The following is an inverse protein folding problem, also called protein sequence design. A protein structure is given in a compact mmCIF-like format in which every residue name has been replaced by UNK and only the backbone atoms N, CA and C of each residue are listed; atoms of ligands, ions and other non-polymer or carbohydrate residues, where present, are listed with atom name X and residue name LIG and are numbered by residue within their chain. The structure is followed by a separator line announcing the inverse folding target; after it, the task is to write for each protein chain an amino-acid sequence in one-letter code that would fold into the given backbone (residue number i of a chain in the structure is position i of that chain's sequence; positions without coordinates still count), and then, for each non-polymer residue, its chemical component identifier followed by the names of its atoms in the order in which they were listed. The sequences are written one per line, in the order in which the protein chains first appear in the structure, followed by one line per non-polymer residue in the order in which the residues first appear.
data_IF_064664593995
#
_entry.id   IF_064664593995
#
_cell.length_a   1.000
_cell.length_b   1.000
_cell.length_c   1.000
_cell.angle_alpha   90.00
_cell.angle_beta   90.00
_cell.angle_gamma   90.00
#
_symmetry.space_group_name_H-M   'P 1'
#
loop_
_entity.id
_entity.type
_entity.pdbx_description
1 polymer ?
#
# COMPACT_ATOMS: atom_id res chain seq x y z
N UNK A 1 -47.88 -40.17 -45.51
CA UNK A 1 -47.28 -40.19 -43.94
C UNK A 1 -45.78 -40.60 -44.58
N UNK A 2 -44.97 -39.46 -44.77
CA UNK A 2 -43.31 -39.95 -45.17
C UNK A 2 -42.73 -39.66 -43.96
N UNK A 3 -41.55 -40.23 -43.73
CA UNK A 3 -40.81 -40.09 -42.22
C UNK A 3 -39.45 -39.56 -43.06
N UNK A 4 -39.27 -38.26 -42.53
CA UNK A 4 -38.15 -37.44 -42.74
C UNK A 4 -36.58 -37.67 -42.16
N UNK A 5 -35.65 -38.26 -42.52
CA UNK A 5 -34.82 -38.67 -42.51
C UNK A 5 -33.91 -36.94 -42.02
N UNK A 6 -33.64 -37.13 -40.98
CA UNK A 6 -32.07 -35.29 -40.63
C UNK A 6 -30.70 -35.72 -40.43
N UNK A 7 -29.50 -35.74 -41.90
CA UNK A 7 -28.61 -36.24 -42.03
C UNK A 7 -27.91 -35.09 -41.08
N UNK A 8 -27.33 -35.86 -39.76
CA UNK A 8 -26.62 -34.78 -39.55
C UNK A 8 -25.11 -34.68 -39.96
N UNK A 9 -24.60 -33.70 -40.31
CA UNK A 9 -23.62 -33.33 -41.31
C UNK A 9 -21.91 -33.15 -39.43
N UNK A 10 -21.02 -33.69 -39.76
CA UNK A 10 -20.05 -33.56 -38.70
C UNK A 10 -19.40 -32.62 -38.67
N UNK A 11 -19.23 -31.46 -37.79
CA UNK A 11 -18.44 -30.55 -37.28
C UNK A 11 -16.99 -30.98 -37.54
N UNK A 12 -16.11 -30.04 -38.17
CA UNK A 12 -14.87 -29.97 -38.06
C UNK A 12 -14.31 -29.03 -37.27
N UNK A 13 -13.65 -29.49 -36.39
CA UNK A 13 -12.90 -29.19 -35.52
C UNK A 13 -11.58 -28.67 -35.78
N UNK A 14 -11.64 -27.32 -35.96
CA UNK A 14 -10.37 -26.33 -36.14
C UNK A 14 -9.96 -25.98 -34.88
N UNK A 15 -8.57 -26.56 -34.74
CA UNK A 15 -7.59 -26.18 -33.62
C UNK A 15 -7.53 -25.09 -34.20
N UNK A 16 -7.87 -24.08 -32.80
CA UNK A 16 -7.07 -22.54 -32.56
C UNK A 16 -5.68 -23.18 -31.80
N UNK A 17 -4.72 -23.06 -32.45
CA UNK A 17 -3.35 -23.04 -31.74
C UNK A 17 -3.13 -21.39 -30.59
N UNK A 18 -3.77 -21.79 -29.35
CA UNK A 18 -3.09 -20.68 -28.94
C UNK A 18 -2.06 -20.31 -28.25
N UNK A 19 -1.24 -19.50 -28.82
CA UNK A 19 0.03 -19.35 -28.66
C UNK A 19 0.15 -18.61 -27.44
N UNK A 20 1.07 -19.20 -26.61
CA UNK A 20 0.25 -18.98 -25.10
C UNK A 20 2.05 -18.02 -24.99
N UNK A 21 2.10 -16.72 -25.40
CA UNK A 21 3.00 -15.47 -25.10
C UNK A 21 3.08 -15.96 -23.25
N UNK A 22 4.61 -16.20 -22.99
CA UNK A 22 4.92 -16.28 -22.03
C UNK A 22 5.24 -14.83 -21.65
N UNK A 23 4.49 -13.91 -21.06
CA UNK A 23 4.50 -13.48 -20.22
C UNK A 23 5.26 -13.38 -19.21
N UNK A 24 6.40 -12.39 -18.67
CA UNK A 24 6.79 -12.54 -17.30
C UNK A 24 5.80 -12.08 -16.33
N UNK A 25 4.92 -12.82 -15.64
CA UNK A 25 4.11 -12.26 -14.71
C UNK A 25 4.07 -13.42 -13.60
N UNK A 26 3.75 -12.83 -12.54
CA UNK A 26 3.59 -13.38 -11.64
C UNK A 26 2.76 -14.78 -11.18
N UNK A 27 3.34 -15.54 -10.51
CA UNK A 27 2.99 -16.87 -11.18
C UNK A 27 1.31 -16.87 -10.71
N UNK A 28 0.55 -17.51 -10.77
CA UNK A 28 -0.62 -17.37 -11.13
C UNK A 28 -1.35 -17.82 -9.78
N UNK A 29 -0.57 -18.79 -9.06
CA UNK A 29 -0.80 -18.75 -7.39
C UNK A 29 -0.60 -17.84 -6.74
N UNK A 30 0.84 -17.29 -6.68
CA UNK A 30 1.11 -15.76 -6.01
C UNK A 30 -0.26 -15.20 -6.17
N UNK A 31 -0.60 -14.56 -7.11
CA UNK A 31 -2.22 -13.79 -7.34
C UNK A 31 -3.41 -14.64 -7.03
N UNK A 32 -3.41 -16.25 -6.70
CA UNK A 32 -4.36 -16.89 -6.12
C UNK A 32 -4.58 -16.67 -4.29
N UNK A 33 -2.89 -16.28 -4.51
CA UNK A 33 -2.85 -16.22 -2.99
C UNK A 33 -3.30 -15.27 -2.46
N UNK A 34 -2.30 -13.95 -2.87
CA UNK A 34 -3.03 -12.71 -2.58
C UNK A 34 -4.46 -12.29 -2.63
N UNK A 35 -5.16 -13.47 -3.38
CA UNK A 35 -6.86 -12.60 -3.36
C UNK A 35 -7.18 -13.42 -2.43
N UNK A 36 -6.90 -14.63 -2.26
CA UNK A 36 -7.33 -15.30 -0.81
C UNK A 36 -6.87 -14.39 0.19
N UNK A 37 -6.15 -13.86 0.24
CA UNK A 37 -5.50 -13.21 1.49
C UNK A 37 -6.36 -12.13 1.69
N UNK A 38 -6.69 -11.25 0.82
CA UNK A 38 -7.86 -10.01 0.38
C UNK A 38 -8.90 -10.79 0.95
N UNK A 39 -9.39 -11.65 0.61
CA UNK A 39 -10.20 -12.58 0.72
C UNK A 39 -10.88 -12.96 2.21
N UNK A 40 -9.79 -13.36 3.05
CA UNK A 40 -9.69 -13.97 4.42
C UNK A 40 -9.60 -12.27 5.07
N UNK A 41 -8.71 -11.50 5.05
CA UNK A 41 -9.04 -9.96 5.30
C UNK A 41 -9.70 -9.25 5.30
N UNK A 42 -11.18 -9.17 4.62
CA UNK A 42 -12.05 -8.81 4.53
C UNK A 42 -13.22 -9.75 5.03
N UNK A 43 -13.68 -10.65 5.48
CA UNK A 43 -14.21 -11.47 6.35
C UNK A 43 -13.85 -11.43 7.58
N UNK A 44 -12.71 -11.33 7.97
CA UNK A 44 -12.23 -11.09 9.06
C UNK A 44 -12.39 -9.47 9.47
N UNK A 45 -12.32 -8.20 8.81
CA UNK A 45 -12.56 -7.23 9.15
C UNK A 45 -13.95 -6.95 9.07
N UNK A 46 -14.74 -8.04 8.72
CA UNK A 46 -16.68 -7.99 8.52
C UNK A 46 -17.03 -8.19 9.97
N UNK A 47 -16.14 -9.46 10.28
CA UNK A 47 -16.68 -10.16 11.45
C UNK A 47 -16.42 -9.72 12.87
N UNK A 48 -15.10 -9.05 12.59
CA UNK A 48 -14.61 -7.92 13.84
C UNK A 48 -15.85 -6.64 14.15
N UNK A 49 -16.04 -6.45 12.64
CA UNK A 49 -16.97 -4.94 12.90
C UNK A 49 -18.50 -5.61 13.08
N UNK A 50 -18.64 -6.68 12.85
CA UNK A 50 -20.02 -7.69 13.14
C UNK A 50 -19.97 -7.78 14.72
N UNK A 51 -18.50 -8.13 15.43
CA UNK A 51 -18.47 -8.42 16.68
C UNK A 51 -18.20 -7.07 17.42
N UNK A 52 -17.82 -6.11 17.23
CA UNK A 52 -17.46 -4.57 17.96
C UNK A 52 -18.74 -4.32 17.84
N UNK A 53 -20.19 -4.24 16.69
CA UNK A 53 -21.46 -3.63 16.59
C UNK A 53 -22.27 -4.54 17.82
N UNK A 54 -22.08 -5.66 18.05
CA UNK A 54 -22.70 -6.86 18.92
C UNK A 54 -22.29 -6.11 20.23
N UNK A 55 -21.41 -5.69 20.64
CA UNK A 55 -20.33 -5.59 22.06
C UNK A 55 -21.25 -4.11 22.17
N UNK A 56 -21.23 -3.25 21.39
CA UNK A 56 -21.73 -1.76 21.40
C UNK A 56 -23.25 -2.18 21.79
N UNK A 57 -23.98 -2.82 21.19
CA UNK A 57 -25.55 -2.88 21.28
C UNK A 57 -25.83 -3.23 22.91
N UNK A 58 -24.80 -4.71 23.27
CA UNK A 58 -25.10 -5.02 24.61
C UNK A 58 -24.18 -3.79 25.78
N UNK A 59 -23.38 -3.20 25.82
CA UNK A 59 -23.28 -2.55 26.45
C UNK A 59 -24.34 -1.36 26.79
N UNK A 60 -24.79 -0.89 25.20
CA UNK A 60 -25.91 0.01 25.27
C UNK A 60 -27.61 -0.72 26.33
N UNK A 61 -27.09 -1.61 25.74
CA UNK A 61 -28.92 -2.48 26.76
C UNK A 61 -28.31 -2.23 28.16
N UNK A 62 -27.03 -2.44 28.66
CA UNK A 62 -26.80 -2.94 30.27
C UNK A 62 -26.65 -1.44 30.73
N UNK A 63 -26.17 -0.25 30.08
CA UNK A 63 -26.25 1.05 30.31
C UNK A 63 -28.04 1.59 30.46
N UNK A 64 -28.61 1.29 29.79
CA UNK A 64 -29.88 1.16 30.05
C UNK A 64 -31.31 0.60 30.95
N UNK A 65 -30.17 -0.97 31.04
CA UNK A 65 -31.11 -1.97 32.44
C UNK A 65 -30.94 -0.76 33.76
N UNK A 66 -29.17 -0.58 34.39
CA UNK A 66 -28.88 0.08 35.19
C UNK A 66 -29.05 1.52 35.58
N UNK A 67 -29.80 2.24 34.33
CA UNK A 67 -30.60 3.72 34.59
C UNK A 67 -31.86 3.20 34.94
N UNK A 68 -32.41 2.14 34.64
CA UNK A 68 -33.85 1.53 35.10
C UNK A 68 -33.42 1.14 36.92
N UNK A 69 -32.62 0.60 37.02
CA UNK A 69 -32.09 -0.02 38.61
C UNK A 69 -32.04 1.54 39.45
N UNK A 70 -31.06 2.28 39.08
CA UNK A 70 -30.89 3.37 39.71
C UNK A 70 -31.99 4.22 39.47
N UNK A 71 -33.07 4.61 38.88
CA UNK A 71 -34.32 4.82 39.23
C UNK A 71 -35.01 3.91 40.09
N UNK A 72 -35.34 2.77 40.15
CA UNK A 72 -35.88 2.16 41.24
C UNK A 72 -34.99 2.39 42.71
N UNK A 73 -33.80 1.90 42.56
CA UNK A 73 -33.11 2.53 44.04
C UNK A 73 -33.24 3.85 44.71
N UNK A 74 -33.77 4.26 44.02
CA UNK A 74 -34.25 6.40 44.52
C UNK A 74 -32.92 6.69 44.78
N UNK A 75 -31.77 6.41 44.79
CA UNK A 75 -30.61 6.85 44.55
C UNK A 75 -31.07 8.32 44.68
N UNK A 76 -30.62 9.83 44.88
CA UNK A 76 -30.82 10.54 45.20
C UNK A 76 -30.15 11.63 43.70
N UNK A 77 -31.31 12.18 43.31
CA UNK A 77 -31.19 12.65 41.78
C UNK A 77 -30.55 13.51 41.38
N UNK A 78 -29.29 14.16 42.56
CA UNK A 78 -28.29 15.08 41.45
C UNK A 78 -27.21 14.02 41.39
N UNK A 79 -26.88 13.07 42.04
CA UNK A 79 -25.88 12.01 41.89
C UNK A 79 -25.65 11.57 40.54
N UNK A 80 -26.83 10.76 40.74
CA UNK A 80 -27.41 10.11 39.06
C UNK A 80 -27.38 10.96 37.95
N UNK A 81 -27.57 12.24 37.68
CA UNK A 81 -28.01 13.22 36.92
C UNK A 81 -26.36 13.70 36.42
N UNK A 82 -25.51 13.50 37.58
CA UNK A 82 -24.17 14.13 37.30
C UNK A 82 -23.24 12.76 36.58
N UNK A 83 -23.46 11.43 37.09
CA UNK A 83 -22.81 10.16 36.69
C UNK A 83 -23.24 9.93 34.83
N UNK A 84 -24.79 10.34 34.88
CA UNK A 84 -25.39 10.14 33.64
C UNK A 84 -24.86 11.24 32.81
N UNK A 85 -24.61 12.52 32.92
CA UNK A 85 -23.99 13.17 32.24
C UNK A 85 -22.66 12.93 31.71
N UNK A 86 -21.91 12.83 33.00
CA UNK A 86 -20.76 12.35 32.57
C UNK A 86 -19.92 11.34 31.68
N UNK A 87 -21.30 9.96 31.72
CA UNK A 87 -21.46 8.74 30.88
C UNK A 87 -21.79 9.42 29.62
N UNK A 88 -22.66 10.07 29.22
CA UNK A 88 -23.01 10.58 27.87
C UNK A 88 -21.90 11.72 27.33
N UNK A 89 -21.13 12.39 28.16
CA UNK A 89 -20.40 12.94 27.29
C UNK A 89 -19.06 11.72 27.47
N UNK A 90 -18.74 10.89 27.95
CA UNK A 90 -17.91 9.37 27.18
C UNK A 90 -18.25 9.01 26.41
N UNK A 91 -19.54 8.62 26.02
CA UNK A 91 -20.25 8.12 24.89
C UNK A 91 -19.84 9.21 23.90
N UNK A 92 -20.08 10.13 24.26
CA UNK A 92 -19.89 11.14 22.99
C UNK A 92 -18.67 11.00 22.29
N UNK A 93 -17.68 11.02 23.23
CA UNK A 93 -16.23 11.39 22.59
C UNK A 93 -16.11 9.96 22.11
N UNK A 94 -16.53 8.70 22.58
CA UNK A 94 -16.01 7.44 22.24
C UNK A 94 -16.67 7.52 20.59
N UNK A 95 -17.69 8.01 20.17
CA UNK A 95 -18.92 8.26 18.75
C UNK A 95 -17.85 9.17 18.70
N UNK A 96 -17.03 10.04 18.73
CA UNK A 96 -16.50 10.95 17.32
C UNK A 96 -15.43 10.27 17.50
N UNK A 97 -14.68 9.31 18.74
CA UNK A 97 -13.24 8.40 18.00
C UNK A 97 -13.51 7.64 16.72
N UNK A 98 -14.64 7.13 17.25
CA UNK A 98 -14.82 5.74 16.53
C UNK A 98 -15.22 6.72 14.80
N UNK A 99 -15.92 8.04 14.78
CA UNK A 99 -15.88 8.23 13.37
C UNK A 99 -14.68 9.16 12.69
N UNK A 100 -13.47 9.35 13.64
CA UNK A 100 -12.54 9.32 13.17
C UNK A 100 -11.82 8.55 12.34
N UNK A 101 -12.12 7.43 13.60
CA UNK A 101 -11.37 6.16 12.88
C UNK A 101 -11.90 5.80 11.21
N UNK A 102 -13.22 5.63 11.21
CA UNK A 102 -13.20 5.34 9.99
C UNK A 102 -13.45 6.26 9.00
N UNK A 103 -13.49 7.56 8.97
CA UNK A 103 -12.55 8.63 8.24
C UNK A 103 -11.72 8.41 7.84
N UNK A 104 -10.52 7.87 8.64
CA UNK A 104 -9.20 7.63 8.54
C UNK A 104 -8.93 6.39 7.72
N UNK A 105 -10.04 5.65 7.96
CA UNK A 105 -9.65 4.26 6.95
C UNK A 105 -10.43 4.51 5.33
N UNK A 106 -11.93 5.39 5.51
CA UNK A 106 -11.75 5.54 3.75
C UNK A 106 -10.87 6.57 3.09
N UNK A 107 -10.06 7.20 3.70
CA UNK A 107 -8.92 8.36 3.50
C UNK A 107 -8.05 7.18 2.53
N UNK A 108 -7.74 6.22 3.95
CA UNK A 108 -6.32 5.28 3.36
C UNK A 108 -7.42 4.52 2.32
N UNK A 109 -7.90 4.07 2.30
CA UNK A 109 -8.46 2.99 1.26
C UNK A 109 -8.31 3.70 -0.11
N UNK A 110 -8.84 5.43 -0.07
CA UNK A 110 -9.10 6.27 -1.37
C UNK A 110 -7.85 6.07 -2.11
N UNK A 111 -6.39 6.62 -0.80
CA UNK A 111 -5.31 6.33 -1.16
C UNK A 111 -4.84 4.84 -1.57
N UNK A 112 -5.16 3.65 -1.55
CA UNK A 112 -4.54 3.04 -2.30
C UNK A 112 -4.80 2.62 -3.38
N UNK A 113 -6.27 2.99 -3.76
CA UNK A 113 -6.87 2.84 -5.00
C UNK A 113 -6.17 3.75 -6.04
N UNK A 114 -5.89 5.10 -5.18
CA UNK A 114 -5.25 6.01 -6.40
C UNK A 114 -3.99 5.47 -6.88
N UNK A 115 -2.86 5.10 -5.64
CA UNK A 115 -1.67 3.89 -6.09
C UNK A 115 -1.84 2.71 -6.82
N UNK A 116 -2.93 2.49 -7.08
CA UNK A 116 -3.02 0.65 -7.21
C UNK A 116 -3.32 0.86 -8.73
N UNK A 117 -3.29 2.61 -9.62
CA UNK A 117 -3.08 2.61 -10.64
C UNK A 117 -1.77 1.81 -11.02
N UNK A 118 -0.95 2.00 -10.23
CA UNK A 118 0.60 1.85 -10.30
C UNK A 118 0.58 0.26 -10.62
N UNK A 119 -0.19 -0.85 -10.31
CA UNK A 119 -0.13 -2.29 -10.37
C UNK A 119 -0.55 -2.58 -11.58
N UNK A 120 -1.29 -1.44 -12.17
CA UNK A 120 -1.13 -1.87 -13.83
C UNK A 120 -0.13 -1.88 -14.67
N UNK A 121 1.67 -0.99 -14.16
CA UNK A 121 2.61 -0.75 -14.74
C UNK A 121 3.29 -2.08 -13.92
N UNK A 122 3.27 -3.00 -13.38
CA UNK A 122 3.93 -3.84 -12.74
C UNK A 122 4.57 -3.84 -11.19
N UNK A 123 4.12 -2.79 -10.68
CA UNK A 123 4.65 -2.33 -9.24
C UNK A 123 3.90 -2.62 -8.13
N UNK A 124 3.88 -3.31 -7.31
CA UNK A 124 3.40 -3.70 -6.01
C UNK A 124 3.18 -2.52 -4.84
N UNK A 125 2.17 -2.15 -4.64
CA UNK A 125 1.46 -1.65 -3.65
C UNK A 125 1.05 -2.18 -2.37
N UNK A 126 1.86 -1.90 -1.09
CA UNK A 126 1.95 -2.74 0.28
C UNK A 126 1.25 -1.68 0.93
N UNK A 127 0.64 -2.32 1.88
CA UNK A 127 0.73 -1.55 3.55
C UNK A 127 1.89 -2.61 4.33
N UNK A 128 2.43 -1.30 4.99
CA UNK A 128 3.54 -2.68 5.69
C UNK A 128 4.00 -1.38 6.60
N UNK A 129 3.93 -1.91 8.19
CA UNK A 129 3.98 -0.97 9.11
C UNK A 129 3.21 0.06 9.16
N UNK A 130 2.18 0.24 8.82
CA UNK A 130 0.85 1.08 8.68
C UNK A 130 0.89 2.47 7.98
N UNK A 131 1.99 1.98 7.01
CA UNK A 131 2.64 2.84 6.00
C UNK A 131 1.60 2.37 4.20
N UNK A 132 1.91 3.21 3.02
CA UNK A 132 1.39 2.57 2.11
C UNK A 132 2.83 3.35 1.29
N UNK A 133 3.53 1.73 1.01
CA UNK A 133 4.79 1.47 0.43
C UNK A 133 3.99 1.11 -1.42
N UNK A 134 4.94 1.80 -2.06
CA UNK A 134 5.59 1.50 -3.35
C UNK A 134 6.71 0.75 -3.39
N UNK A 135 6.54 -0.61 -3.61
CA UNK A 135 7.47 -1.45 -3.95
C UNK A 135 8.22 -1.52 -5.39
N UNK A 136 9.65 -1.32 -5.20
CA UNK A 136 10.47 -1.53 -6.43
C UNK A 136 11.77 -2.15 -6.40
N UNK A 137 11.83 -3.33 -7.62
CA UNK A 137 12.69 -4.39 -7.29
C UNK A 137 13.83 -4.06 -7.57
N UNK A 138 15.12 -3.93 -6.59
CA UNK A 138 16.15 -3.38 -7.21
C UNK A 138 17.44 -3.71 -7.94
N UNK A 139 17.08 -4.84 -8.60
CA UNK A 139 17.34 -5.23 -10.04
C UNK A 139 16.90 -4.90 -11.26
N UNK A 140 15.66 -4.36 -11.20
CA UNK A 140 15.38 -3.04 -12.63
C UNK A 140 16.11 -1.75 -12.16
N UNK A 141 16.08 -1.62 -11.23
CA UNK A 141 16.29 -0.21 -10.82
C UNK A 141 17.90 -0.40 -11.10
N UNK A 142 18.82 -1.39 -10.59
CA UNK A 142 19.94 -0.67 -10.42
C UNK A 142 21.23 -2.12 -10.86
N UNK A 143 22.04 -2.00 -11.38
CA UNK A 143 22.70 -3.21 -11.03
C UNK A 143 23.54 -3.94 -10.01
N UNK A 144 24.22 -4.92 -9.48
CA UNK A 144 24.34 -5.25 -8.52
C UNK A 144 25.64 -4.59 -7.85
N UNK A 145 25.64 -4.08 -6.62
CA UNK A 145 26.79 -3.25 -6.10
C UNK A 145 26.90 -1.92 -6.62
N UNK A 146 25.56 -1.39 -7.78
CA UNK A 146 25.65 -0.04 -8.33
C UNK A 146 24.39 0.54 -7.49
N UNK A 147 24.87 2.11 -7.68
CA UNK A 147 23.82 2.66 -7.67
C UNK A 147 22.99 3.55 -8.36
N UNK A 148 24.02 3.31 -9.98
CA UNK A 148 23.42 4.53 -10.90
C UNK A 148 22.01 3.39 -11.73
N UNK A 149 21.55 4.53 -11.83
CA UNK A 149 19.66 3.87 -12.34
C UNK A 149 20.02 3.41 -13.90
N UNK A 150 19.40 2.08 -13.82
CA UNK A 150 19.16 1.40 -15.43
C UNK A 150 18.28 2.31 -16.26
N UNK A 151 18.27 2.48 -17.26
CA UNK A 151 17.20 3.11 -18.45
C UNK A 151 15.90 2.70 -18.36
N UNK A 152 15.66 1.07 -17.71
CA UNK A 152 14.19 0.73 -17.44
C UNK A 152 14.08 1.30 -15.94
N UNK A 153 14.87 1.33 -14.89
CA UNK A 153 14.61 1.91 -13.85
C UNK A 153 14.15 3.38 -13.95
N UNK A 154 14.61 4.26 -14.63
CA UNK A 154 14.18 5.43 -14.88
C UNK A 154 12.78 5.47 -15.81
N UNK A 155 12.53 4.62 -16.76
CA UNK A 155 11.16 4.36 -17.34
C UNK A 155 9.99 4.36 -15.93
N UNK A 156 9.89 3.34 -15.44
CA UNK A 156 9.45 2.91 -14.16
C UNK A 156 9.57 4.03 -13.47
N UNK A 157 10.15 4.80 -12.80
CA UNK A 157 10.48 5.77 -11.76
C UNK A 157 9.60 7.13 -12.39
N UNK A 158 9.38 7.38 -14.02
CA UNK A 158 8.75 8.60 -14.46
C UNK A 158 7.42 8.11 -14.79
N UNK A 159 6.87 6.70 -14.68
CA UNK A 159 5.62 5.94 -14.61
C UNK A 159 5.21 6.57 -13.02
N UNK A 160 6.06 6.26 -11.90
CA UNK A 160 5.58 6.80 -10.65
C UNK A 160 4.87 8.41 -10.23
N UNK A 161 6.05 9.20 -11.08
CA UNK A 161 6.23 10.35 -10.97
C UNK A 161 4.84 10.80 -11.03
N UNK A 162 4.81 10.36 -12.68
CA UNK A 162 3.44 10.68 -13.73
C UNK A 162 2.30 10.51 -12.97
N UNK A 163 2.06 9.11 -12.14
CA UNK A 163 0.82 9.06 -11.13
C UNK A 163 0.90 10.34 -10.35
N UNK A 164 1.38 10.13 -9.25
CA UNK A 164 1.95 10.96 -7.93
C UNK A 164 1.59 12.35 -8.78
N UNK A 165 2.37 12.80 -9.78
CA UNK A 165 1.78 14.41 -10.65
C UNK A 165 0.50 14.47 -10.71
N UNK A 166 0.16 13.21 -11.25
CA UNK A 166 -1.46 13.46 -11.89
C UNK A 166 -2.34 13.90 -10.79
N UNK A 167 -2.33 13.20 -9.57
CA UNK A 167 -2.99 13.33 -8.25
C UNK A 167 -2.92 14.48 -7.44
N UNK A 168 -3.74 15.36 -7.26
CA UNK A 168 -3.76 16.56 -6.09
C UNK A 168 -3.61 15.94 -5.32
N UNK A 169 -4.44 14.84 -5.16
CA UNK A 169 -4.29 14.59 -2.96
C UNK A 169 -2.64 13.77 -2.94
N UNK A 170 -1.97 13.40 -4.13
CA UNK A 170 -0.90 12.01 -3.72
C UNK A 170 0.53 13.51 -4.23
N UNK A 171 0.33 14.65 -5.16
CA UNK A 171 1.16 15.62 -5.31
C UNK A 171 1.68 16.36 -4.17
N UNK A 172 0.63 16.45 -2.74
CA UNK A 172 0.86 17.39 -1.46
C UNK A 172 1.24 16.53 -0.96
N UNK A 173 1.61 15.10 -1.00
CA UNK A 173 1.93 14.13 0.50
C UNK A 173 3.84 14.56 0.35
N UNK A 174 3.67 14.34 1.71
CA UNK A 174 5.20 13.74 1.37
C UNK A 174 6.07 12.31 1.22
N UNK A 175 6.55 12.34 0.73
CA UNK A 175 7.42 10.72 0.39
C UNK A 175 9.13 10.35 1.29
N UNK A 176 9.04 9.33 1.37
CA UNK A 176 10.64 8.88 2.02
C UNK A 176 10.59 7.88 0.75
N UNK A 177 11.94 7.72 -0.05
CA UNK A 177 12.28 6.77 -0.44
C UNK A 177 13.01 6.00 0.66
N UNK A 178 13.14 4.13 0.63
CA UNK A 178 13.74 4.03 1.76
C UNK A 178 14.55 2.87 0.63
N UNK A 179 16.25 2.85 0.67
CA UNK A 179 16.79 1.83 0.27
C UNK A 179 17.09 0.33 0.86
N UNK A 180 16.66 -0.29 0.58
CA UNK A 180 17.22 -2.03 0.88
C UNK A 180 18.27 -2.47 0.51
N UNK A 181 19.14 -3.86 1.21
CA UNK A 181 19.99 -4.76 0.35
C UNK A 181 19.38 -6.36 1.29
N UNK A 182 20.17 -7.12 0.16
CA UNK A 182 20.15 -8.36 1.16
C UNK A 182 20.86 -8.12 2.13
N UNK A 183 21.14 -9.78 2.71
CA UNK A 183 22.16 -10.36 3.93
C UNK A 183 23.57 -10.27 3.62
N UNK A 184 23.89 -9.96 2.07
CA UNK A 184 24.87 -10.25 1.57
C UNK A 184 25.63 -8.88 1.91
N UNK A 185 27.23 -9.25 2.49
CA UNK A 185 27.93 -8.34 2.83
C UNK A 185 28.34 -7.29 1.78
N UNK A 186 28.10 -5.62 1.64
CA UNK A 186 28.51 -4.84 0.48
C UNK A 186 30.00 -4.37 1.18
N UNK A 187 31.01 -4.60 0.13
CA UNK A 187 32.53 -3.90 0.65
C UNK A 187 32.99 -3.21 -1.06
N UNK A 188 32.09 -2.36 -1.13
CA UNK A 188 32.56 -1.55 -2.19
C UNK A 188 32.40 0.21 -1.70
N UNK A 189 32.03 1.18 -2.89
CA UNK A 189 32.64 2.39 -2.94
C UNK A 189 31.70 3.39 -1.97
N UNK A 190 30.96 2.48 -1.01
CA UNK A 190 29.83 2.68 0.22
C UNK A 190 29.87 1.99 1.18
N UNK A 191 31.22 1.79 1.48
CA UNK A 191 31.58 1.10 2.76
C UNK A 191 30.99 -0.21 2.93
N UNK A 192 29.84 -0.20 3.15
CA UNK A 192 28.69 -1.13 3.51
C UNK A 192 27.32 -1.36 3.12
N UNK A 193 26.71 -2.04 3.25
CA UNK A 193 25.43 -1.94 2.81
C UNK A 193 24.32 -0.77 3.08
N UNK A 194 24.64 0.01 4.28
CA UNK A 194 24.16 1.06 5.07
C UNK A 194 24.17 2.24 3.56
N UNK A 195 25.74 2.21 3.30
CA UNK A 195 25.98 3.23 2.46
C UNK A 195 25.31 2.93 1.01
N UNK A 196 25.20 1.83 0.56
CA UNK A 196 24.79 1.56 -0.70
C UNK A 196 23.44 1.66 -0.59
N UNK A 197 22.69 1.05 0.31
CA UNK A 197 20.91 1.51 0.29
C UNK A 197 20.86 2.84 0.45
N UNK A 198 21.36 3.95 1.24
CA UNK A 198 21.24 5.04 1.76
C UNK A 198 21.43 5.96 -0.14
N UNK A 199 22.58 5.32 -0.85
CA UNK A 199 22.86 6.23 -2.25
C UNK A 199 21.93 5.63 -3.01
N UNK A 200 21.29 4.42 -3.17
CA UNK A 200 20.61 4.07 -4.00
C UNK A 200 18.87 4.62 -3.62
N UNK A 201 18.80 4.98 -2.55
CA UNK A 201 17.61 5.70 -2.49
C UNK A 201 17.59 7.29 -2.68
N UNK A 202 18.72 7.78 -2.43
CA UNK A 202 19.07 9.15 -3.24
C UNK A 202 18.91 9.44 -4.60
N UNK A 203 19.57 8.61 -5.15
CA UNK A 203 19.53 8.19 -7.15
C UNK A 203 18.41 8.52 -7.51
N UNK A 204 17.17 7.53 -6.41
CA UNK A 204 16.27 7.43 -6.37
C UNK A 204 15.15 8.72 -6.49
N UNK A 205 15.23 9.17 -5.46
CA UNK A 205 14.74 10.34 -5.33
C UNK A 205 15.29 11.77 -6.23
N UNK A 206 16.64 11.96 -6.30
CA UNK A 206 17.68 12.74 -7.39
C UNK A 206 16.78 13.00 -8.91
N UNK A 207 16.55 11.68 -9.23
CA UNK A 207 15.90 11.24 -10.52
C UNK A 207 13.98 11.64 -10.79
N UNK A 208 13.32 11.26 -9.52
CA UNK A 208 12.42 11.61 -9.51
C UNK A 208 11.69 13.53 -9.32
N UNK A 209 12.66 14.01 -8.61
CA UNK A 209 12.64 15.66 -8.52
C UNK A 209 13.11 16.10 -9.75
N UNK A 210 14.01 15.11 -10.57
CA UNK A 210 14.98 16.61 -11.24
C UNK A 210 13.89 16.66 -12.44
N UNK A 211 14.49 17.85 -13.13
CA UNK A 211 13.13 18.65 -14.02
C UNK A 211 13.34 17.64 -15.16
N UNK A 212 12.53 17.60 -16.03
CA UNK A 212 11.66 16.74 -16.96
C UNK A 212 12.28 17.65 -18.24
N UNK A 213 13.30 17.46 -18.94
CA UNK A 213 14.14 18.26 -19.91
C UNK A 213 13.09 17.72 -21.31
N UNK A 214 12.82 18.50 -22.23
CA UNK A 214 11.92 18.23 -23.40
C UNK A 214 12.51 16.85 -24.03
N UNK A 215 12.52 15.56 -23.13
CA UNK A 215 12.96 14.64 -24.50
C UNK A 215 12.25 14.29 -25.53
N UNK A 216 12.19 14.23 -26.75
CA UNK A 216 12.14 13.98 -28.00
C UNK A 216 10.51 13.40 -27.76
N UNK A 217 9.37 13.60 -27.75
CA UNK A 217 8.32 12.95 -27.17
C UNK A 217 7.71 12.11 -27.83
N UNK A 218 8.19 11.84 -29.37
CA UNK A 218 8.23 11.28 -30.21
C UNK A 218 9.07 9.79 -30.36
N UNK A 219 9.88 9.51 -29.62
CA UNK A 219 10.56 8.71 -29.48
C UNK A 219 10.25 7.64 -27.95
N UNK A 220 9.65 6.60 -28.24
CA UNK A 220 8.76 5.82 -27.19
C UNK A 220 10.18 4.62 -26.60
N UNK A 221 11.44 4.62 -27.11
CA UNK A 221 12.56 4.40 -26.81
C UNK A 221 13.39 5.85 -25.77
N UNK A 222 12.85 6.75 -25.62
CA UNK A 222 13.78 7.83 -25.12
C UNK A 222 13.99 7.97 -23.27
N UNK A 223 15.16 7.57 -23.20
CA UNK A 223 15.25 7.56 -21.63
C UNK A 223 15.14 8.73 -20.99
N UNK A 224 13.61 8.75 -19.80
CA UNK A 224 13.09 10.00 -19.21
C UNK A 224 14.73 10.71 -18.37
N UNK A 225 14.75 11.60 -18.28
CA UNK A 225 15.65 12.92 -18.28
C UNK A 225 15.37 13.05 -16.62
N UNK A 226 14.27 12.94 -15.98
CA UNK A 226 13.70 13.15 -14.51
C UNK A 226 12.12 13.17 -14.35
N UNK A 227 11.61 13.07 -13.34
CA UNK A 227 10.12 13.13 -12.60
C UNK A 227 9.53 14.10 -12.61
N UNK A 228 10.05 15.48 -12.25
CA UNK A 228 9.62 16.84 -12.52
C UNK A 228 8.83 16.87 -11.21
N UNK A 229 9.00 16.11 -10.01
CA UNK A 229 8.63 16.45 -8.86
C UNK A 229 8.77 17.41 -7.78
N UNK A 230 7.99 18.20 -7.07
CA UNK A 230 8.84 19.02 -5.67
C UNK A 230 9.24 18.55 -5.16
N UNK A 231 10.61 18.93 -4.69
CA UNK A 231 11.67 18.49 -4.16
C UNK A 231 11.34 18.25 -2.56
N UNK A 232 10.49 19.57 -1.92
CA UNK A 232 10.49 19.94 -0.52
C UNK A 232 9.60 18.73 0.16
N UNK A 233 8.88 17.74 -0.70
CA UNK A 233 8.49 16.62 -0.53
C UNK A 233 8.31 15.10 -0.40
N UNK A 234 10.29 15.43 -0.64
CA UNK A 234 10.33 14.00 -0.97
C UNK A 234 11.70 13.94 0.26
N UNK A 235 12.35 12.58 0.53
CA UNK A 235 13.13 12.45 1.48
C UNK A 235 14.29 11.35 0.97
N UNK A 236 14.84 11.15 1.73
CA UNK A 236 15.84 9.35 1.49
C UNK A 236 16.32 8.97 2.59
N UNK A 237 16.35 7.45 2.65
CA UNK A 237 16.99 7.14 3.85
C UNK A 237 17.65 5.60 3.17
N UNK A 238 18.33 4.89 3.99
CA UNK A 238 19.11 3.49 3.82
C UNK A 238 18.66 2.75 5.03
N UNK A 239 18.37 0.84 4.81
CA UNK A 239 18.05 0.29 5.55
C UNK A 239 18.88 -0.51 6.26
N UNK A 240 19.86 -0.58 4.97
CA UNK A 240 20.72 -1.97 4.54
C UNK A 240 19.83 -3.48 4.33
N UNK A 241 20.64 -4.19 5.01
CA UNK A 241 19.95 -5.31 5.39
C UNK A 241 19.12 -5.62 6.18
N UNK A 242 18.41 -4.76 7.43
CA UNK A 242 17.67 -5.05 8.48
C UNK A 242 16.41 -5.08 8.72
N UNK A 243 15.79 -5.43 7.57
CA UNK A 243 14.59 -5.07 7.24
C UNK A 243 13.79 -5.94 6.51
N UNK A 244 14.25 -7.47 6.06
CA UNK A 244 13.70 -8.22 5.12
C UNK A 244 12.43 -8.39 5.04
N UNK A 245 11.92 -8.70 4.00
CA UNK A 245 10.65 -8.75 3.30
C UNK A 245 10.17 -10.18 3.15
N UNK A 246 11.60 -10.97 3.14
CA UNK A 246 11.29 -12.73 2.58
C UNK A 246 13.16 -13.10 3.41
N UNK A 247 12.59 -14.61 4.00
CA UNK A 247 14.07 -14.95 4.79
C UNK A 247 13.84 -14.31 5.89
N UNK A 248 14.78 -14.43 6.85
CA UNK A 248 15.71 -14.00 8.08
C UNK A 248 17.06 -13.14 7.95
N UNK A 249 17.32 -12.11 8.79
CA UNK A 249 18.85 -11.97 8.58
C UNK A 249 19.80 -12.66 8.35
N UNK A 250 19.75 -13.61 9.21
CA UNK A 250 20.65 -14.52 8.94
C UNK A 250 20.47 -15.58 7.75
N UNK A 251 19.44 -16.11 7.29
CA UNK A 251 19.10 -17.25 6.11
C UNK A 251 18.25 -16.39 5.08
N UNK A 252 18.77 -16.20 3.65
CA UNK A 252 17.79 -16.01 2.82
C UNK A 252 18.52 -16.77 1.57
N UNK A 253 17.14 -17.60 1.18
CA UNK A 253 17.53 -18.23 -0.23
C UNK A 253 18.09 -17.01 -1.25
N UNK A 254 18.22 -17.29 -2.52
CA UNK A 254 18.72 -15.99 -3.97
C UNK A 254 17.44 -15.45 -3.91
N UNK A 255 16.34 -16.52 -4.05
CA UNK A 255 14.84 -15.13 -4.32
C UNK A 255 14.19 -14.79 -3.16
N UNK A 256 15.07 -14.74 -2.07
CA UNK A 256 14.80 -14.21 -0.79
C UNK A 256 15.65 -13.01 -1.01
N UNK A 257 16.95 -13.04 -1.25
CA UNK A 257 17.73 -12.05 -1.51
C UNK A 257 17.40 -10.90 -2.55
N UNK A 258 16.82 -11.49 -3.75
CA UNK A 258 16.30 -10.57 -4.68
C UNK A 258 15.13 -10.16 -4.31
N UNK A 259 14.37 -10.41 -3.81
CA UNK A 259 12.80 -9.59 -3.20
C UNK A 259 13.55 -8.72 -1.79
N UNK A 260 14.42 -8.85 -1.36
CA UNK A 260 14.68 -7.83 -0.23
C UNK A 260 15.74 -6.94 -0.97
N UNK A 261 16.40 -7.03 -1.95
CA UNK A 261 17.54 -5.82 -2.91
C UNK A 261 15.97 -5.30 -3.15
N UNK A 262 15.62 -4.25 -2.96
CA UNK A 262 14.59 -3.31 -3.42
C UNK A 262 14.91 -1.67 -2.88
N UNK A 263 14.13 -0.64 -3.55
CA UNK A 263 13.67 0.19 -3.02
C UNK A 263 12.04 0.56 -2.83
N UNK A 264 12.01 0.98 -1.99
CA UNK A 264 10.38 1.42 -1.15
C UNK A 264 10.17 3.13 -1.40
N UNK A 265 9.14 3.24 -2.12
CA UNK A 265 8.58 4.55 -1.68
C UNK A 265 7.50 4.67 -1.42
N UNK A 266 7.29 5.11 -0.03
CA UNK A 266 6.65 5.77 1.32
C UNK A 266 5.90 6.54 1.53
N UNK A 267 4.72 6.40 1.71
CA UNK A 267 3.70 7.89 1.92
C UNK A 267 4.18 8.13 2.99
N UNK A 268 4.14 8.98 3.56
CA UNK A 268 4.53 9.76 5.18
C UNK A 268 2.98 9.69 5.39
N UNK A 269 2.49 9.17 6.97
CA UNK A 269 1.36 9.71 7.26
C UNK A 269 1.12 11.14 7.55
N UNK A 270 -0.07 11.86 6.99
CA UNK A 270 -0.17 13.34 7.54
C UNK A 270 -0.80 13.09 9.08
N UNK A 271 0.52 13.87 9.90
CA UNK A 271 0.08 13.60 10.87
C UNK A 271 -1.54 14.84 11.47
N UNK A 272 -1.27 16.15 10.93
CA UNK A 272 -1.96 17.03 10.99
C UNK A 272 -3.29 16.44 10.68
N UNK A 273 -3.58 15.84 9.47
CA UNK A 273 -5.21 15.05 9.03
C UNK A 273 -5.34 14.45 10.05
N UNK A 274 -4.70 12.99 10.67
CA UNK A 274 -4.84 12.57 11.48
C UNK A 274 -5.52 12.76 12.87
N UNK A 275 -5.03 13.87 13.67
CA UNK A 275 -5.17 14.74 14.83
C UNK A 275 -6.28 15.62 14.76
N UNK A 276 -6.90 16.12 13.53
CA UNK A 276 -7.93 16.93 13.39
C UNK A 276 -7.05 18.47 13.71
N UNK A 277 -5.72 18.55 13.96
CA UNK A 277 -4.94 19.76 14.92
C UNK A 277 -5.26 20.94 13.99
N UNK A 278 -5.97 20.96 12.68
CA UNK A 278 -6.31 22.57 12.04
C UNK A 278 -6.93 23.06 13.35
N UNK A 279 -8.19 22.43 13.96
CA UNK A 279 -9.15 22.80 15.31
C UNK A 279 -8.91 22.99 16.61
N UNK A 280 -7.43 22.78 16.90
CA UNK A 280 -6.98 23.12 18.20
C UNK A 280 -6.46 24.24 17.66
#
# INVERSE_FOLDING_TARGET
MPKMNVRVLPFLTASVACLVMAGCGHSEDEWQQAQRDISTLRATLDATKAQDQKKFDEAQKQIDELKDELKAAGVGKANSEKEAAQLRDAMSQFKASAQQLEQMKARFQMLKERLEKLTSVGLKVVVRNNRMVIQLPGDILFDSGRDTLKPEGKRILKQVADVIKGDATLSGRNFQVAGYTDKEPYSGAYFDNWGLSVMRARQVVSFLVAPIKADNPKDPKAIPSGGGLDPSHWGAAGYGANDPIAGTLAEQTRDEEQKNRRVEVVLQPNVEEMLNLKDL
#
